data_IF_638318535701
#
_entry.id   IF_638318535701
#
_cell.length_a   1.000
_cell.length_b   1.000
_cell.length_c   1.000
_cell.angle_alpha   90.00
_cell.angle_beta   90.00
_cell.angle_gamma   90.00
#
_symmetry.space_group_name_H-M   'P 1'
#
loop_
_entity.id
_entity.type
_entity.pdbx_description
1 polymer ?
#
# COMPACT_ATOMS: atom_id res chain seq x y z
N UNK A 1 -1.99 6.56 20.79
CA UNK A 1 -0.84 6.36 19.96
C UNK A 1 -0.42 6.49 19.08
N UNK A 2 1.20 6.57 18.63
CA UNK A 2 2.00 6.61 17.28
C UNK A 2 1.35 6.51 16.14
N UNK A 3 1.03 7.41 15.44
CA UNK A 3 0.58 7.70 13.94
C UNK A 3 1.42 6.88 13.09
N UNK A 4 1.73 5.25 13.38
CA UNK A 4 2.93 4.88 12.36
C UNK A 4 2.94 4.76 11.23
N UNK A 5 1.56 5.04 10.52
CA UNK A 5 1.48 4.72 9.07
C UNK A 5 1.71 6.33 8.55
N UNK A 6 1.38 7.50 8.99
CA UNK A 6 1.81 8.94 8.28
C UNK A 6 3.19 8.70 8.42
N UNK A 7 4.09 8.51 9.41
CA UNK A 7 5.50 8.48 9.17
C UNK A 7 6.20 7.47 7.75
N UNK A 8 5.53 6.16 7.98
CA UNK A 8 5.84 5.21 6.79
C UNK A 8 5.43 5.73 5.50
N UNK A 9 3.73 6.73 5.15
CA UNK A 9 3.90 6.99 4.14
C UNK A 9 4.74 8.59 3.65
N UNK A 10 5.11 9.22 4.68
CA UNK A 10 6.06 10.43 4.32
C UNK A 10 7.60 9.66 3.93
N UNK A 11 7.86 8.74 4.43
CA UNK A 11 9.25 7.84 3.83
C UNK A 11 9.19 7.18 2.76
N UNK A 12 8.01 6.46 2.50
CA UNK A 12 7.63 5.66 1.48
C UNK A 12 7.66 7.04 -0.17
N UNK A 13 7.27 7.92 0.52
CA UNK A 13 7.36 9.16 -0.58
C UNK A 13 8.27 9.59 -0.93
N UNK A 14 9.30 9.42 0.05
CA UNK A 14 10.67 10.11 -0.08
C UNK A 14 11.45 9.96 -0.87
N UNK A 15 11.78 10.65 -2.06
CA UNK A 15 12.32 9.92 -3.09
C UNK A 15 14.02 9.62 -2.93
N UNK A 16 14.67 9.98 -1.44
CA UNK A 16 15.55 9.38 -1.06
C UNK A 16 15.77 8.02 -0.97
N UNK A 17 14.06 7.25 -0.94
CA UNK A 17 14.63 5.71 -0.72
C UNK A 17 14.44 4.97 -2.03
N UNK A 18 15.40 4.14 -2.41
CA UNK A 18 15.26 3.39 -3.39
C UNK A 18 14.02 2.38 -3.74
N UNK A 19 13.36 1.89 -5.11
CA UNK A 19 12.15 1.40 -4.99
C UNK A 19 12.08 -0.18 -4.63
N UNK A 20 13.63 -0.44 -4.14
CA UNK A 20 13.65 -1.64 -3.61
C UNK A 20 13.29 -1.78 -1.86
N UNK A 21 13.94 -0.78 -1.61
CA UNK A 21 13.54 -0.66 -0.16
C UNK A 21 12.36 0.15 0.02
N UNK A 22 11.73 0.46 -0.63
CA UNK A 22 10.02 1.06 -0.77
C UNK A 22 9.21 -0.33 -0.88
N UNK A 23 9.38 -1.02 -1.74
CA UNK A 23 8.65 -2.32 -1.81
C UNK A 23 9.05 -3.34 -0.90
N UNK A 24 10.25 -3.89 0.02
CA UNK A 24 9.99 -4.22 1.17
C UNK A 24 9.22 -3.95 2.26
N UNK A 25 9.85 -2.36 2.31
CA UNK A 25 8.57 -2.25 3.30
C UNK A 25 7.02 -2.55 3.61
N UNK A 26 7.05 -2.11 1.99
CA UNK A 26 5.20 -2.50 1.53
C UNK A 26 4.98 -3.90 1.94
N UNK A 27 5.93 -4.56 1.76
CA UNK A 27 5.26 -6.18 1.22
C UNK A 27 5.23 -6.31 3.30
N UNK A 28 5.85 -5.89 3.96
CA UNK A 28 6.20 -6.30 5.47
C UNK A 28 4.59 -5.71 6.07
N UNK A 29 4.41 -4.60 5.79
CA UNK A 29 3.25 -4.16 6.08
C UNK A 29 1.45 -4.25 5.48
N UNK A 30 2.01 -5.27 4.67
CA UNK A 30 0.14 -5.82 3.89
C UNK A 30 0.42 -7.03 4.57
N UNK A 31 1.64 -7.85 4.84
CA UNK A 31 1.86 -9.07 5.42
C UNK A 31 0.66 -9.28 6.89
N UNK A 32 0.84 -7.79 7.41
CA UNK A 32 0.35 -8.24 8.59
C UNK A 32 -1.04 -8.20 8.38
N UNK A 33 -1.61 -7.84 7.34
CA UNK A 33 -3.20 -7.55 7.63
C UNK A 33 -3.95 -6.52 7.76
N UNK A 34 -2.91 -5.68 8.78
CA UNK A 34 -3.50 -4.74 9.47
C UNK A 34 -3.39 -3.05 8.81
N UNK A 35 -3.57 -2.89 7.08
CA UNK A 35 -3.67 -1.55 6.52
C UNK A 35 -4.48 -1.97 5.46
N UNK A 36 -5.28 -0.87 4.91
CA UNK A 36 -6.21 -0.68 3.94
C UNK A 36 -5.46 0.07 3.25
N UNK A 37 -5.16 0.01 1.70
CA UNK A 37 -4.74 0.81 0.67
C UNK A 37 -6.07 2.01 0.19
N UNK A 38 -5.47 3.57 0.65
CA UNK A 38 -6.53 4.55 0.10
C UNK A 38 -6.03 5.23 -1.30
N UNK A 39 -6.87 5.50 -2.03
CA UNK A 39 -6.73 6.30 -3.26
C UNK A 39 -7.10 7.82 -2.82
N UNK A 40 -6.54 8.31 -3.53
CA UNK A 40 -6.70 10.03 -3.15
C UNK A 40 -7.61 10.72 -3.02
N UNK A 41 -8.88 9.67 -4.49
CA UNK A 41 -10.34 9.66 -4.41
C UNK A 41 -11.18 9.27 -2.99
N UNK A 42 -10.07 9.02 -1.78
CA UNK A 42 -11.07 8.29 -1.27
C UNK A 42 -11.08 6.85 -0.96
N UNK A 43 -11.15 5.98 -2.53
CA UNK A 43 -11.71 4.77 -1.98
C UNK A 43 -10.38 3.90 -1.36
N UNK A 44 -11.09 2.94 -0.83
CA UNK A 44 -9.99 2.15 0.44
C UNK A 44 -10.47 0.51 0.08
N UNK A 45 -9.44 0.10 0.36
CA UNK A 45 -9.11 -1.34 -0.31
C UNK A 45 -8.15 -2.06 0.52
N UNK A 46 -9.19 -3.59 1.01
CA UNK A 46 -7.93 -4.51 1.59
C UNK A 46 -7.07 -4.78 0.36
N UNK A 47 -6.08 -5.01 1.21
CA UNK A 47 -4.80 -5.62 1.02
C UNK A 47 -4.63 -6.76 1.26
N UNK A 48 -4.33 -8.15 -0.03
CA UNK A 48 -3.85 -9.26 0.33
C UNK A 48 -2.73 -9.99 -0.13
N UNK A 49 -1.64 -10.39 0.25
CA UNK A 49 -0.55 -10.53 -0.34
C UNK A 49 -0.71 -11.83 -1.04
N UNK A 50 -0.61 -11.82 -2.54
CA UNK A 50 -0.69 -13.00 -3.20
C UNK A 50 0.76 -13.92 -3.38
N UNK A 51 1.74 -12.89 -4.05
CA UNK A 51 2.87 -12.87 -3.45
C UNK A 51 4.20 -12.50 -3.72
N UNK A 52 5.52 -12.52 -3.44
CA UNK A 52 6.38 -11.38 -3.65
C UNK A 52 6.19 -10.36 -4.72
N UNK A 53 5.80 -10.89 -6.26
CA UNK A 53 5.36 -10.29 -7.01
C UNK A 53 3.82 -9.22 -7.14
N UNK A 54 2.37 -9.69 -6.41
CA UNK A 54 1.47 -9.58 -6.11
C UNK A 54 0.25 -9.46 -5.66
N UNK A 55 -0.14 -8.20 -5.47
CA UNK A 55 -1.25 -8.21 -4.07
C UNK A 55 -2.54 -8.03 -4.85
N UNK A 56 -3.73 -8.52 -3.95
CA UNK A 56 -4.69 -8.59 -4.26
C UNK A 56 -5.48 -7.51 -3.48
N UNK A 57 -6.10 -6.26 -4.51
CA UNK A 57 -6.75 -5.31 -3.79
C UNK A 57 -8.29 -5.50 -3.90
N UNK A 58 -8.91 -5.46 -2.53
CA UNK A 58 -10.37 -5.84 -3.23
C UNK A 58 -11.30 -4.56 -2.44
N UNK A 59 -12.13 -3.86 -3.20
CA UNK A 59 -12.77 -2.57 -2.97
C UNK A 59 -13.82 -3.10 -1.75
N UNK A 60 -13.57 -1.93 -0.67
CA UNK A 60 -14.59 -2.24 0.67
C UNK A 60 -15.87 -2.10 0.31
N UNK A 61 -16.21 -1.13 -0.63
CA UNK A 61 -17.59 -1.07 -0.56
C UNK A 61 -17.82 -1.81 -2.15
N UNK A 62 -17.62 -2.69 -2.59
CA UNK A 62 -18.48 -3.19 -3.48
C UNK A 62 -17.83 -4.92 -3.51
N UNK A 63 -16.50 -5.06 -3.09
CA UNK A 63 -16.70 -6.34 -3.31
C UNK A 63 -15.66 -7.05 -4.24
N UNK A 64 -15.21 -5.60 -5.29
CA UNK A 64 -15.03 -6.09 -6.67
C UNK A 64 -13.11 -6.20 -6.23
N UNK A 65 -12.46 -7.02 -6.87
CA UNK A 65 -10.95 -7.30 -6.32
C UNK A 65 -10.55 -7.27 -7.47
N UNK A 66 -9.15 -6.91 -7.63
CA UNK A 66 -8.27 -7.06 -8.53
C UNK A 66 -6.56 -7.33 -8.10
N UNK A 67 -6.08 -8.34 -9.38
CA UNK A 67 -4.37 -8.71 -8.86
C UNK A 67 -3.92 -7.42 -9.35
N UNK A 68 -2.94 -6.94 -8.47
CA UNK A 68 -1.94 -5.88 -8.90
C UNK A 68 -0.53 -5.95 -8.94
N UNK A 69 0.22 -5.54 -9.64
CA UNK A 69 1.53 -5.81 -9.31
C UNK A 69 2.33 -5.21 -8.18
N UNK A 70 3.01 -5.33 -7.23
CA UNK A 70 3.45 -4.91 -6.61
C UNK A 70 4.56 -3.93 -6.58
N UNK A 71 4.99 -3.25 -7.81
CA UNK A 71 5.51 -2.79 -8.28
C UNK A 71 5.04 -1.52 -8.58
N UNK A 72 3.31 -1.56 -9.16
CA UNK A 72 2.47 -0.64 -9.12
C UNK A 72 2.23 0.39 -7.97
N UNK A 73 1.85 -0.90 -7.18
CA UNK A 73 1.65 0.10 -5.66
C UNK A 73 2.59 0.78 -5.32
N UNK A 74 3.81 0.14 -5.32
CA UNK A 74 5.00 1.25 -4.95
C UNK A 74 5.31 2.13 -6.24
N UNK A 75 5.02 2.60 -7.16
CA UNK A 75 5.06 3.45 -7.77
C UNK A 75 3.83 4.72 -7.58
N UNK A 76 2.90 3.88 -7.22
CA UNK A 76 1.59 4.75 -6.75
C UNK A 76 1.92 5.79 -5.63
N UNK A 77 2.65 4.62 -4.69
CA UNK A 77 2.48 5.20 -2.93
C UNK A 77 3.95 6.58 -3.22
N UNK A 78 4.65 6.17 -4.04
CA UNK A 78 5.77 7.52 -4.70
C UNK A 78 5.27 8.84 -4.96
N UNK A 79 4.39 8.41 -6.09
CA UNK A 79 3.64 9.58 -6.58
C UNK A 79 2.28 10.24 -5.61
N UNK A 80 2.46 9.68 -4.64
CA UNK A 80 1.31 9.96 -3.95
C UNK A 80 -0.24 9.68 -3.89
N UNK A 81 -0.38 8.69 -4.93
CA UNK A 81 -1.92 8.26 -5.31
C UNK A 81 -2.26 7.31 -4.68
N UNK A 82 -1.99 6.56 -3.77
CA UNK A 82 -2.14 5.89 -2.61
C UNK A 82 -1.39 6.08 -1.19
N UNK A 83 -1.90 5.74 -0.21
CA UNK A 83 -1.56 5.66 1.15
C UNK A 83 -2.19 4.69 1.50
N UNK A 84 -1.16 4.42 3.26
CA UNK A 84 -1.65 3.22 3.85
C UNK A 84 -2.17 3.83 5.01
N UNK A 85 -3.53 3.10 5.29
CA UNK A 85 -4.67 3.44 6.51
C UNK A 85 -4.64 2.22 7.23
N UNK A 86 -4.00 2.50 8.46
CA UNK A 86 -4.10 1.13 9.73
C UNK A 86 -5.36 0.92 10.10
N UNK A 87 -5.98 0.37 9.72
CA UNK A 87 -7.35 -0.71 10.41
C UNK A 87 -7.88 -0.13 11.81
#
# INVERSE_FOLDING_TARGET
MFNMIKFYNQKLNNYQFSLCEIRRQLLQMLATGDYYVCFCDGKMFEASKKSNDFVILTNLKSGVFAEIPVDSLVRGIRLGLFSLKQK
#
